data_IF_801741232472
#
_entry.id   IF_801741232472
#
_cell.length_a   1.000
_cell.length_b   1.000
_cell.length_c   1.000
_cell.angle_alpha   90.00
_cell.angle_beta   90.00
_cell.angle_gamma   90.00
#
_symmetry.space_group_name_H-M   'P 1'
#
loop_
_entity.id
_entity.type
_entity.pdbx_description
1 polymer ?
#
# COMPACT_ATOMS: atom_id res chain seq x y z
N UNK A 1 -9.22 2.67 8.05
CA UNK A 1 -8.22 1.71 8.56
C UNK A 1 -8.17 0.34 7.88
N UNK A 2 -7.20 -0.03 7.50
CA UNK A 2 -7.46 -1.73 7.01
C UNK A 2 -6.01 -2.40 7.11
N UNK A 3 -6.29 -3.95 7.28
CA UNK A 3 -4.92 -4.73 6.84
C UNK A 3 -4.74 -5.44 5.85
N UNK A 4 -3.71 -6.22 5.43
CA UNK A 4 -3.13 -6.24 4.06
C UNK A 4 -4.15 -5.66 2.65
N UNK A 5 -4.86 -6.83 2.01
CA UNK A 5 -5.86 -5.87 1.02
C UNK A 5 -7.01 -4.68 1.63
N UNK A 6 -7.04 -4.70 2.63
CA UNK A 6 -7.98 -3.77 3.42
C UNK A 6 -7.03 -2.40 3.46
N UNK A 7 -5.79 -2.41 3.75
CA UNK A 7 -5.01 -1.44 3.91
C UNK A 7 -4.93 -0.51 2.67
N UNK A 8 -5.05 -1.36 1.24
CA UNK A 8 -4.69 -1.00 0.29
C UNK A 8 -6.04 -0.01 -0.59
N UNK A 9 -7.65 -0.94 -0.32
CA UNK A 9 -9.04 -0.17 0.01
C UNK A 9 -9.00 0.52 0.75
N UNK A 10 -8.01 1.00 2.01
CA UNK A 10 -8.56 2.17 2.85
C UNK A 10 -7.77 3.11 2.21
N UNK A 11 -6.34 2.75 1.83
CA UNK A 11 -5.93 3.97 0.86
C UNK A 11 -6.38 4.49 0.06
N UNK A 12 -7.20 4.06 -1.02
CA UNK A 12 -7.91 4.33 -2.35
C UNK A 12 -8.92 5.13 -2.08
N UNK A 13 -9.99 4.26 -0.95
CA UNK A 13 -10.90 4.88 -0.56
C UNK A 13 -10.30 6.22 0.24
N UNK A 14 -9.58 6.49 0.80
CA UNK A 14 -9.28 8.28 1.49
C UNK A 14 -8.86 8.65 0.11
N UNK A 15 -8.23 8.89 -0.87
CA UNK A 15 -8.11 9.23 -1.93
C UNK A 15 -9.55 10.05 -2.57
N UNK A 16 -10.36 9.08 -3.23
CA UNK A 16 -11.75 9.56 -3.33
C UNK A 16 -12.53 9.74 -2.54
N UNK A 17 -12.17 9.95 -1.51
CA UNK A 17 -12.40 10.67 0.10
C UNK A 17 -12.31 12.45 -0.61
N UNK A 18 -11.31 12.79 -0.88
CA UNK A 18 -11.06 14.13 -1.16
C UNK A 18 -11.65 14.56 -2.62
N UNK A 19 -12.82 13.95 -3.21
CA UNK A 19 -13.43 14.33 -4.26
C UNK A 19 -14.83 14.64 -3.84
N UNK A 20 -15.11 13.68 -2.86
CA UNK A 20 -16.42 14.01 -2.04
C UNK A 20 -16.16 15.18 -1.22
N UNK A 21 -17.53 16.20 -2.17
CA UNK A 21 -17.29 17.58 -1.24
C UNK A 21 -18.28 16.71 0.68
N UNK A 22 -17.87 16.00 1.07
CA UNK A 22 -18.69 15.62 2.15
C UNK A 22 -18.69 16.28 3.23
N UNK A 23 -19.74 16.57 3.65
CA UNK A 23 -20.16 17.61 4.46
C UNK A 23 -19.05 17.74 5.67
N UNK A 24 -18.95 18.37 6.74
CA UNK A 24 -18.08 18.75 7.25
C UNK A 24 -17.89 17.87 8.36
N UNK A 25 -18.80 17.10 9.15
CA UNK A 25 -19.53 15.66 9.42
C UNK A 25 -18.32 14.73 9.27
N UNK A 26 -18.19 14.20 8.03
CA UNK A 26 -17.32 13.30 7.84
C UNK A 26 -15.86 13.50 7.14
N UNK A 27 -15.60 14.22 7.91
CA UNK A 27 -13.45 14.08 7.52
C UNK A 27 -12.96 13.05 8.22
N UNK A 28 -12.06 12.42 7.07
CA UNK A 28 -11.04 11.58 8.06
C UNK A 28 -9.96 12.03 8.56
N UNK A 29 -9.67 11.66 9.79
CA UNK A 29 -8.67 12.61 10.38
C UNK A 29 -7.56 11.79 10.32
N UNK A 30 -7.62 10.31 9.76
CA UNK A 30 -6.07 9.48 9.54
C UNK A 30 -6.20 8.54 9.11
N UNK A 31 -5.36 8.07 8.82
CA UNK A 31 -5.18 6.21 8.08
C UNK A 31 -4.01 5.55 9.02
N UNK A 32 -4.35 4.04 8.79
CA UNK A 32 -4.57 3.10 9.69
C UNK A 32 -3.79 2.19 8.81
N UNK A 33 -3.01 1.78 8.14
CA UNK A 33 -2.43 0.34 6.64
C UNK A 33 -1.71 0.05 7.49
N UNK A 34 -2.33 -1.31 7.82
CA UNK A 34 -1.37 -2.14 8.55
C UNK A 34 -0.75 -3.60 7.45
N UNK A 35 0.21 -3.61 7.48
CA UNK A 35 0.93 -4.36 6.04
C UNK A 35 0.04 -4.28 5.05
N UNK A 36 0.00 -2.67 4.62
CA UNK A 36 -0.92 -2.97 3.34
C UNK A 36 -0.53 -3.31 1.93
N UNK A 37 -1.03 -4.04 1.42
CA UNK A 37 -1.01 -5.10 0.12
C UNK A 37 -0.83 -4.11 -0.77
N UNK A 38 0.30 -4.10 -1.64
CA UNK A 38 0.86 -3.27 -2.81
C UNK A 38 1.59 -4.58 -3.94
N UNK A 39 1.30 -4.10 -4.84
CA UNK A 39 2.39 -4.99 -6.23
C UNK A 39 3.20 -4.17 -6.92
N UNK A 40 3.63 -4.96 -8.23
CA UNK A 40 4.21 -4.31 -8.76
C UNK A 40 4.66 -5.54 -9.98
N UNK A 41 5.33 -5.12 -11.16
CA UNK A 41 5.15 -6.22 -12.49
C UNK A 41 6.98 -6.69 -11.61
N UNK A 42 8.00 -5.46 -11.57
CA UNK A 42 9.45 -5.73 -11.22
C UNK A 42 9.13 -6.45 -9.90
N UNK A 43 9.90 -7.13 -9.05
CA UNK A 43 9.93 -8.03 -7.90
C UNK A 43 11.07 -7.30 -6.96
N UNK A 44 10.59 -6.77 -5.81
CA UNK A 44 11.49 -6.58 -4.71
C UNK A 44 12.56 -7.56 -4.11
N UNK A 45 13.35 -6.84 -3.28
CA UNK A 45 14.53 -7.46 -2.81
C UNK A 45 13.83 -8.74 -1.79
N UNK A 46 13.11 -8.21 -1.05
CA UNK A 46 11.53 -8.66 -0.28
C UNK A 46 11.01 -9.55 -0.49
N UNK A 47 10.39 -9.86 -2.13
CA UNK A 47 9.65 -10.83 -2.54
C UNK A 47 10.52 -11.53 -2.76
N UNK A 48 11.79 -11.39 -3.79
CA UNK A 48 13.08 -12.43 -4.33
C UNK A 48 13.44 -13.12 -2.93
N UNK A 49 13.54 -12.51 -2.01
CA UNK A 49 14.01 -13.42 -0.77
C UNK A 49 13.24 -14.46 0.18
N UNK A 50 11.37 -13.82 0.11
CA UNK A 50 10.60 -14.36 0.91
C UNK A 50 9.77 -15.40 -0.45
N UNK A 51 10.26 -15.53 -1.39
CA UNK A 51 9.28 -16.26 -2.60
C UNK A 51 8.76 -17.06 -2.55
N UNK A 52 9.41 -18.18 -1.36
CA UNK A 52 8.76 -19.43 -0.69
C UNK A 52 7.49 -19.22 0.28
N UNK A 53 7.39 -18.10 0.68
CA UNK A 53 6.62 -18.12 1.94
C UNK A 53 5.78 -18.57 2.41
N UNK A 54 5.36 -19.58 3.54
CA UNK A 54 4.51 -20.37 3.76
C UNK A 54 2.63 -19.83 3.84
N UNK A 55 3.02 -18.49 3.94
CA UNK A 55 1.53 -17.99 3.67
C UNK A 55 1.56 -16.98 2.47
N UNK A 56 2.53 -16.49 1.81
CA UNK A 56 2.01 -15.38 0.67
C UNK A 56 3.69 -16.04 -0.32
N UNK A 57 3.54 -16.93 -0.82
CA UNK A 57 4.50 -17.57 -1.75
C UNK A 57 4.29 -16.89 -3.03
N UNK A 58 5.25 -15.95 -3.82
CA UNK A 58 5.07 -15.54 -5.36
C UNK A 58 3.82 -15.86 -6.46
N UNK A 59 3.84 -17.17 -7.04
CA UNK A 59 2.25 -17.24 -7.17
C UNK A 59 1.10 -17.52 -6.96
N UNK A 60 1.26 -17.34 -5.07
CA UNK A 60 -0.63 -16.64 -4.74
C UNK A 60 -0.55 -14.91 -4.64
N UNK A 61 0.57 -14.30 -4.67
CA UNK A 61 0.56 -13.11 -4.74
C UNK A 61 0.26 -12.75 -5.98
N UNK A 62 0.95 -13.61 -7.27
CA UNK A 62 0.06 -13.29 -8.42
C UNK A 62 -0.75 -13.67 -8.89
N UNK A 63 -1.39 -14.76 -8.40
CA UNK A 63 -2.71 -14.91 -8.20
C UNK A 63 -3.85 -13.94 -7.80
N UNK A 64 -3.59 -13.73 -6.23
CA UNK A 64 -4.49 -12.45 -6.17
C UNK A 64 -4.75 -11.40 -7.14
N UNK A 65 -3.38 -10.59 -7.52
CA UNK A 65 -3.18 -9.76 -8.42
C UNK A 65 -4.15 -9.98 -9.86
N UNK A 66 -3.94 -11.00 -10.24
CA UNK A 66 -4.67 -11.65 -11.45
C UNK A 66 -6.40 -11.22 -11.50
N UNK A 67 -6.53 -12.13 -9.75
CA UNK A 67 -8.29 -12.13 -9.85
C UNK A 67 -8.97 -10.14 -9.30
N UNK A 68 -8.06 -9.56 -8.79
CA UNK A 68 -8.27 -8.06 -7.97
C UNK A 68 -8.60 -7.11 -9.38
N UNK A 69 -7.65 -7.54 -10.36
CA UNK A 69 -7.50 -6.42 -11.28
C UNK A 69 -7.95 -6.55 -12.73
N UNK A 70 -8.50 -5.44 -13.67
CA UNK A 70 -9.33 -5.48 -14.05
C UNK A 70 -8.75 -6.62 -15.84
N UNK A 71 -9.14 -6.89 -16.10
CA UNK A 71 -8.68 -7.85 -17.34
C UNK A 71 -7.49 -7.04 -18.29
N UNK A 72 -6.78 -8.10 -18.57
CA UNK A 72 -5.94 -7.04 -19.35
C UNK A 72 -5.07 -6.35 -18.69
N UNK A 73 -4.75 -6.26 -17.90
CA UNK A 73 -3.74 -5.26 -16.65
C UNK A 73 -2.94 -6.08 -15.94
N UNK A 74 -1.71 -5.88 -16.00
CA UNK A 74 -0.76 -6.00 -15.06
C UNK A 74 -0.61 -5.52 -13.62
N UNK A 75 0.30 -6.00 -13.09
CA UNK A 75 0.80 -5.26 -11.21
C UNK A 75 1.03 -4.27 -11.62
N UNK A 76 1.58 -3.45 -12.11
CA UNK A 76 1.87 -1.71 -12.43
C UNK A 76 0.50 -0.97 -12.38
N UNK A 77 -0.71 -1.83 -12.95
CA UNK A 77 -2.19 -0.70 -12.78
C UNK A 77 -2.12 -0.03 -11.42
N UNK A 78 -2.93 1.06 -11.56
CA UNK A 78 -2.70 1.73 -10.39
C UNK A 78 -3.35 1.16 -9.22
N UNK A 79 -4.38 0.38 -9.14
CA UNK A 79 -4.49 -0.11 -8.15
C UNK A 79 -3.77 -1.28 -7.36
N UNK A 80 -2.62 -1.80 -8.05
CA UNK A 80 -1.70 -2.55 -7.34
C UNK A 80 -0.35 -1.16 -6.78
N UNK A 81 0.07 -0.81 -7.62
CA UNK A 81 1.34 -0.17 -7.34
C UNK A 81 1.30 1.38 -7.93
N UNK A 82 0.75 1.80 -6.67
CA UNK A 82 0.52 3.18 -7.04
C UNK A 82 2.04 4.25 -6.86
N UNK A 83 2.69 3.55 -6.87
CA UNK A 83 4.30 4.21 -7.09
C UNK A 83 4.71 4.28 -8.32
N UNK A 84 4.56 3.27 -9.81
CA UNK A 84 4.73 3.26 -11.28
C UNK A 84 3.97 4.62 -11.61
N UNK A 85 3.49 5.55 -11.44
CA UNK A 85 2.86 6.25 -11.72
C UNK A 85 1.19 6.13 -12.46
N UNK A 86 0.40 6.99 -11.66
CA UNK A 86 -1.13 6.77 -11.52
C UNK A 86 -1.66 8.09 -11.70
N UNK A 87 -2.83 8.64 -11.74
CA UNK A 87 -3.78 9.78 -12.00
C UNK A 87 -3.44 10.63 -10.50
N UNK A 88 -3.14 9.74 -9.24
CA UNK A 88 -3.44 10.30 -7.91
C UNK A 88 -2.08 11.64 -7.63
N UNK A 89 -1.08 11.91 -8.64
CA UNK A 89 -0.53 13.04 -8.67
C UNK A 89 0.01 13.79 -7.24
N UNK A 90 -0.65 15.26 -7.14
CA UNK A 90 -0.30 16.14 -5.92
C UNK A 90 -2.01 15.74 -5.17
N UNK A 91 -2.39 14.57 -5.25
CA UNK A 91 -3.87 14.41 -4.41
C UNK A 91 -3.27 13.47 -3.45
N UNK A 92 -2.36 12.60 -3.15
CA UNK A 92 -1.39 11.70 -1.96
C UNK A 92 -1.23 13.10 -1.40
N UNK A 93 -0.42 13.80 -1.19
CA UNK A 93 0.08 15.39 -0.34
C UNK A 93 -1.21 15.95 0.62
N UNK A 94 -2.30 15.63 -0.30
CA UNK A 94 -3.60 15.54 0.61
C UNK A 94 -4.13 14.80 1.67
N UNK A 95 -3.77 14.04 1.33
CA UNK A 95 -3.95 12.66 2.46
C UNK A 95 -3.94 13.50 3.98
N UNK A 96 -4.42 12.55 5.01
CA UNK A 96 -4.19 12.92 6.10
C UNK A 96 -3.15 12.21 6.79
N UNK A 97 -2.94 12.37 8.22
CA UNK A 97 -2.06 11.67 8.77
C UNK A 97 -2.37 10.32 8.57
N UNK A 98 -0.70 9.27 8.44
CA UNK A 98 -1.20 8.33 8.32
C UNK A 98 0.16 7.44 8.74
N UNK A 99 -0.38 6.46 9.64
CA UNK A 99 -0.08 5.03 10.41
C UNK A 99 0.70 3.83 9.00
N UNK A 100 1.68 3.47 8.95
CA UNK A 100 1.83 2.37 8.06
C UNK A 100 3.04 1.63 8.84
N UNK A 101 2.43 0.21 9.25
CA UNK A 101 3.13 -0.60 9.82
C UNK A 101 3.05 -1.74 9.19
N UNK A 102 4.76 -2.65 8.96
CA UNK A 102 4.57 -3.63 8.59
C UNK A 102 5.71 -4.43 9.41
N UNK A 103 6.15 -6.19 8.91
CA UNK A 103 6.52 -6.97 9.54
C UNK A 103 7.93 -7.07 8.55
N UNK A 104 9.14 -7.75 8.78
CA UNK A 104 10.53 -8.07 8.08
C UNK A 104 10.36 -9.40 7.28
N UNK A 105 9.47 -10.08 7.89
CA UNK A 105 8.90 -11.32 7.19
C UNK A 105 7.78 -11.28 6.07
N UNK A 106 7.31 -10.19 5.84
CA UNK A 106 6.63 -10.12 5.13
C UNK A 106 7.27 -10.06 3.97
N UNK A 107 6.81 -10.63 2.57
CA UNK A 107 6.95 -10.25 0.96
C UNK A 107 7.45 -9.09 0.72
N UNK A 108 5.87 -8.46 1.05
CA UNK A 108 5.32 -7.32 0.77
C UNK A 108 6.16 -5.69 1.15
N UNK A 109 6.97 -6.36 2.27
CA UNK A 109 7.80 -5.11 3.29
C UNK A 109 8.37 -4.18 2.25
N UNK A 110 9.27 -4.26 1.10
CA UNK A 110 9.54 -3.24 0.35
C UNK A 110 8.75 -2.37 -0.58
N UNK A 111 7.70 -3.05 -0.51
CA UNK A 111 6.58 -2.18 -1.07
C UNK A 111 5.78 -1.28 -0.44
N UNK A 112 5.98 -1.37 1.51
CA UNK A 112 5.37 -0.70 2.04
C UNK A 112 6.18 -0.01 2.24
N UNK A 113 7.25 -0.29 2.62
CA UNK A 113 8.34 0.98 2.84
C UNK A 113 8.47 2.03 1.69
N UNK A 114 8.09 1.87 0.11
CA UNK A 114 8.23 2.22 -0.76
C UNK A 114 7.20 3.48 -0.61
N UNK A 115 5.85 3.07 -0.24
CA UNK A 115 4.87 3.88 -0.11
C UNK A 115 4.80 4.69 0.98
N UNK A 116 5.51 4.49 2.63
CA UNK A 116 5.95 5.16 3.12
C UNK A 116 6.74 6.74 2.75
N UNK A 117 7.75 6.22 1.81
CA UNK A 117 8.69 7.33 1.36
C UNK A 117 7.86 8.34 0.32
N UNK A 118 7.11 7.75 -0.33
CA UNK A 118 5.94 8.10 -1.28
C UNK A 118 5.28 9.26 -0.64
N UNK A 119 4.76 9.08 0.47
CA UNK A 119 4.14 9.72 1.17
C UNK A 119 4.82 10.81 1.91
N UNK A 120 5.47 10.47 2.50
CA UNK A 120 6.82 11.51 3.00
C UNK A 120 6.96 12.32 2.22
N UNK A 121 7.59 12.45 0.87
CA UNK A 121 8.10 13.05 -0.15
C UNK A 121 6.43 14.17 -0.97
N UNK A 122 5.88 13.56 -0.44
CA UNK A 122 4.24 14.25 -1.36
C UNK A 122 3.90 15.03 0.05
N UNK A 123 4.15 15.23 1.25
CA UNK A 123 4.02 16.44 2.49
C UNK A 123 2.62 15.97 2.74
N UNK A 124 2.27 14.50 2.44
CA UNK A 124 1.04 14.40 3.42
C UNK A 124 1.33 14.18 5.06
N UNK A 125 0.61 14.96 6.09
CA UNK A 125 1.20 15.59 6.57
C UNK A 125 1.52 15.25 8.29
N UNK A 126 1.93 13.86 7.87
CA UNK A 126 2.65 13.16 9.33
C UNK A 126 2.25 11.71 9.11
N UNK A 127 3.07 11.08 8.07
CA UNK A 127 3.49 9.90 7.54
C UNK A 127 4.55 9.36 8.89
N UNK A 128 3.90 7.93 9.84
CA UNK A 128 4.75 7.35 10.56
C UNK A 128 5.19 5.90 9.92
N UNK A 129 5.91 5.57 9.30
CA UNK A 129 6.22 3.99 9.35
C UNK A 129 6.70 3.12 10.48
N UNK A 130 6.13 2.55 10.83
CA UNK A 130 6.55 1.45 12.26
C UNK A 130 6.68 -0.09 11.54
N UNK A 131 7.94 -0.12 10.99
CA UNK A 131 8.06 -1.60 10.02
C UNK A 131 9.11 -2.53 11.56
N UNK A 132 8.74 -3.54 11.79
CA UNK A 132 9.64 -4.72 12.70
C UNK A 132 10.27 -5.29 11.96
N UNK A 133 11.63 -4.94 11.85
CA UNK A 133 12.71 -5.82 11.51
C UNK A 133 13.23 -7.02 12.37
N UNK A 134 12.54 -7.17 13.55
CA UNK A 134 13.21 -8.06 14.45
C UNK A 134 12.09 -9.34 14.48
N UNK A 135 12.41 -10.40 13.76
CA UNK A 135 12.26 -11.29 14.36
C UNK A 135 13.50 -12.79 14.00
N UNK A 136 14.34 -12.61 14.18
CA UNK A 136 15.26 -13.77 14.20
C UNK A 136 15.04 -14.47 15.89
N UNK A 137 14.75 -15.24 16.37
CA UNK A 137 15.07 -16.04 17.53
C UNK A 137 15.05 -17.60 16.27
#
# INVERSE_FOLDING_TARGET
MGNSSGGNIAYHAALRALDLQAPPRFKIDGLILNEPGFGGVERTGSELRLAEDQVLPLPVLDLLWQLALPEGSDRDHEFSNPMHGGSDGDRVGQLPRCLVTGHGQDPLIDRQLELVRMLEGRGSTSCVGSMRTDVMA
#
